data_IF_174521427973
#
_entry.id   IF_174521427973
#
_cell.length_a   1.000
_cell.length_b   1.000
_cell.length_c   1.000
_cell.angle_alpha   90.00
_cell.angle_beta   90.00
_cell.angle_gamma   90.00
#
_symmetry.space_group_name_H-M   'P 1'
#
loop_
_entity.id
_entity.type
_entity.pdbx_description
1 polymer ?
#
# COMPACT_ATOMS: atom_id res chain seq x y z
N UNK A 1 -65.10 61.21 -19.49
CA UNK A 1 -65.63 59.98 -20.23
C UNK A 1 -64.95 59.42 -20.20
N UNK A 2 -65.41 58.16 -20.10
CA UNK A 2 -65.67 56.95 -19.73
C UNK A 2 -64.17 56.68 -19.69
N UNK A 3 -64.11 55.62 -18.11
CA UNK A 3 -62.98 55.00 -17.64
C UNK A 3 -63.56 53.11 -17.99
N UNK A 4 -63.22 52.45 -18.32
CA UNK A 4 -63.21 50.75 -18.76
C UNK A 4 -62.15 50.32 -17.49
N UNK A 5 -62.71 49.49 -16.25
CA UNK A 5 -62.16 49.08 -15.61
C UNK A 5 -61.77 47.40 -15.79
N UNK A 6 -60.43 47.08 -16.31
CA UNK A 6 -60.71 45.79 -16.91
C UNK A 6 -60.34 44.22 -15.74
N UNK A 7 -61.03 43.56 -15.93
CA UNK A 7 -60.64 42.73 -14.00
C UNK A 7 -59.53 41.38 -14.70
N UNK A 8 -59.12 41.58 -13.83
CA UNK A 8 -57.81 40.35 -13.57
C UNK A 8 -58.57 38.54 -13.13
N UNK A 9 -58.02 38.05 -13.65
CA UNK A 9 -58.43 36.71 -13.89
C UNK A 9 -57.53 35.51 -12.73
N UNK A 10 -59.10 34.48 -12.51
CA UNK A 10 -58.19 34.26 -11.12
C UNK A 10 -57.22 32.86 -10.88
N UNK A 11 -56.28 32.71 -10.37
CA UNK A 11 -55.17 31.89 -10.10
C UNK A 11 -55.95 30.74 -9.70
N UNK A 12 -55.65 29.71 -11.15
CA UNK A 12 -56.11 28.40 -10.64
C UNK A 12 -54.81 27.32 -10.08
N UNK A 13 -55.48 26.98 -8.90
CA UNK A 13 -54.02 26.01 -8.17
C UNK A 13 -54.09 24.56 -8.80
N UNK A 14 -52.73 24.51 -8.93
CA UNK A 14 -51.70 23.62 -9.68
C UNK A 14 -51.95 22.38 -9.04
N UNK A 15 -52.59 21.39 -8.76
CA UNK A 15 -52.36 20.22 -8.14
C UNK A 15 -50.72 19.55 -8.13
N UNK A 16 -50.29 19.15 -6.94
CA UNK A 16 -48.99 18.24 -7.18
C UNK A 16 -49.31 17.03 -7.45
N UNK A 17 -49.11 16.38 -8.27
CA UNK A 17 -48.79 15.13 -8.16
C UNK A 17 -47.46 14.72 -7.76
N UNK A 18 -48.30 13.74 -6.73
CA UNK A 18 -47.33 12.76 -5.96
C UNK A 18 -46.88 11.79 -7.21
N UNK A 19 -45.78 11.96 -7.68
CA UNK A 19 -45.05 10.43 -8.23
C UNK A 19 -44.98 9.76 -7.81
N UNK A 20 -45.74 8.45 -7.32
CA UNK A 20 -44.90 7.91 -6.50
C UNK A 20 -43.61 7.03 -7.50
N UNK A 21 -42.46 7.39 -6.93
CA UNK A 21 -41.07 6.48 -7.29
C UNK A 21 -42.11 4.62 -7.23
N UNK A 22 -41.41 4.05 -8.95
CA UNK A 22 -41.58 2.74 -9.21
C UNK A 22 -40.71 2.08 -7.93
N UNK A 23 -41.50 0.66 -7.13
CA UNK A 23 -40.97 0.28 -5.78
C UNK A 23 -40.22 -1.11 -6.83
N UNK A 24 -38.81 -1.07 -6.60
CA UNK A 24 -38.09 -1.96 -7.23
C UNK A 24 -38.83 -3.72 -6.81
N UNK A 25 -39.07 -4.31 -8.10
CA UNK A 25 -39.43 -5.94 -8.07
C UNK A 25 -39.17 -6.64 -6.71
N UNK A 26 -40.25 -6.99 -5.22
CA UNK A 26 -39.25 -7.59 -4.19
C UNK A 26 -39.14 -9.09 -4.67
N UNK A 27 -38.07 -9.56 -4.28
CA UNK A 27 -37.70 -10.94 -4.46
C UNK A 27 -38.43 -11.88 -3.46
N UNK A 28 -39.41 -12.82 -3.49
CA UNK A 28 -40.34 -13.50 -2.73
C UNK A 28 -39.47 -13.36 -1.22
N UNK A 29 -39.60 -13.37 -0.12
CA UNK A 29 -38.70 -13.97 1.25
C UNK A 29 -39.15 -15.28 1.55
N UNK A 30 -38.08 -16.18 1.74
CA UNK A 30 -37.96 -17.24 1.75
C UNK A 30 -37.20 -18.92 0.86
N UNK A 31 -36.57 -18.19 -0.43
CA UNK A 31 -35.96 -18.95 -1.13
C UNK A 31 -34.28 -18.26 -1.83
N UNK A 32 -32.95 -19.12 -1.51
CA UNK A 32 -32.74 -18.53 -1.86
C UNK A 32 -31.88 -18.55 -3.28
N UNK A 33 -32.13 -17.23 -4.00
CA UNK A 33 -32.26 -16.78 -5.77
C UNK A 33 -31.05 -18.24 -6.40
N UNK A 34 -31.42 -18.21 -7.29
CA UNK A 34 -30.80 -19.13 -8.22
C UNK A 34 -28.89 -18.91 -8.20
N UNK A 35 -29.04 -17.94 -8.12
CA UNK A 35 -27.46 -17.19 -7.85
C UNK A 35 -26.85 -17.17 -6.74
N UNK A 36 -27.46 -17.53 -5.73
CA UNK A 36 -27.15 -17.46 -4.27
C UNK A 36 -26.72 -19.04 -3.74
N UNK A 37 -27.88 -19.82 -4.71
CA UNK A 37 -27.67 -21.47 -4.29
C UNK A 37 -26.24 -21.76 -5.88
N UNK A 38 -25.94 -20.96 -6.38
CA UNK A 38 -24.36 -20.92 -7.88
C UNK A 38 -23.28 -20.12 -6.86
N UNK A 39 -23.79 -19.99 -5.79
CA UNK A 39 -22.83 -19.44 -4.59
C UNK A 39 -22.14 -17.87 -4.15
N UNK A 40 -22.73 -17.24 -5.51
CA UNK A 40 -23.10 -15.29 -5.26
C UNK A 40 -24.29 -15.21 -4.46
N UNK A 41 -24.03 -14.46 -3.12
CA UNK A 41 -25.20 -13.91 -2.36
C UNK A 41 -25.03 -12.62 -2.27
N UNK A 42 -26.14 -11.63 -3.31
CA UNK A 42 -26.11 -10.36 -3.58
C UNK A 42 -26.83 -9.83 -2.65
N UNK A 43 -27.31 -10.30 -1.85
CA UNK A 43 -27.97 -9.66 -0.32
C UNK A 43 -26.72 -9.68 0.65
N UNK A 44 -26.26 -11.01 0.52
CA UNK A 44 -25.11 -10.47 1.78
C UNK A 44 -23.98 -9.07 0.95
N UNK A 45 -23.61 -8.87 -0.14
CA UNK A 45 -23.23 -8.46 -0.65
C UNK A 45 -22.91 -6.54 -0.37
N UNK A 46 -25.04 -6.78 -0.54
CA UNK A 46 -25.36 -5.13 0.06
C UNK A 46 -25.09 -5.05 1.13
N UNK A 47 -26.03 -5.62 1.81
CA UNK A 47 -25.36 -5.90 3.56
C UNK A 47 -24.08 -5.07 3.69
N UNK A 48 -23.02 -6.16 3.16
CA UNK A 48 -21.89 -5.69 3.24
C UNK A 48 -21.66 -4.42 2.76
N UNK A 49 -21.89 -4.17 1.92
CA UNK A 49 -21.86 -2.70 1.23
C UNK A 49 -22.33 -1.64 1.92
N UNK A 50 -23.32 -1.29 2.55
CA UNK A 50 -23.74 -0.58 3.31
C UNK A 50 -22.97 -0.23 4.88
N UNK A 51 -22.55 -1.46 5.14
CA UNK A 51 -21.16 -1.15 6.65
C UNK A 51 -20.23 -0.42 5.87
N UNK A 52 -19.27 -0.20 4.79
CA UNK A 52 -18.41 0.03 4.30
C UNK A 52 -18.38 1.32 4.05
N UNK A 53 -19.22 2.25 4.02
CA UNK A 53 -19.46 3.21 3.80
C UNK A 53 -18.61 4.40 5.09
N UNK A 54 -19.29 3.90 6.20
CA UNK A 54 -19.04 4.48 8.05
C UNK A 54 -17.50 4.34 7.87
N UNK A 55 -17.00 3.29 7.49
CA UNK A 55 -15.29 2.80 7.83
C UNK A 55 -14.57 3.47 6.91
N UNK A 56 -14.78 3.94 5.60
CA UNK A 56 -14.09 4.39 4.47
C UNK A 56 -14.14 6.36 4.40
N UNK A 57 -15.31 6.62 4.65
CA UNK A 57 -15.75 8.11 4.92
C UNK A 57 -14.85 8.79 5.87
N UNK A 58 -14.18 8.66 7.13
CA UNK A 58 -13.30 9.47 7.84
C UNK A 58 -11.88 9.14 7.09
N UNK A 59 -11.11 8.92 5.63
CA UNK A 59 -10.37 9.23 4.54
C UNK A 59 -10.78 10.05 3.86
N UNK A 60 -11.86 10.75 3.73
CA UNK A 60 -12.97 11.76 2.63
C UNK A 60 -12.35 13.37 3.27
N UNK A 61 -11.48 13.68 2.67
CA UNK A 61 -11.48 15.34 2.59
C UNK A 61 -12.56 16.31 1.54
N UNK A 62 -12.50 17.49 1.54
CA UNK A 62 -13.40 18.29 0.94
C UNK A 62 -12.88 17.69 -1.59
N UNK A 63 -11.41 17.41 -1.59
CA UNK A 63 -11.30 16.67 -2.34
C UNK A 63 -12.56 15.85 -2.99
N UNK A 64 -12.81 14.50 -2.17
CA UNK A 64 -13.88 13.66 -2.61
C UNK A 64 -15.63 14.27 -3.20
N UNK A 65 -15.47 14.38 -4.30
CA UNK A 65 -17.20 14.85 -4.54
C UNK A 65 -18.16 13.76 -5.04
N UNK A 66 -18.16 12.28 -4.53
CA UNK A 66 -18.92 11.76 -4.44
C UNK A 66 -19.03 11.10 -2.86
N UNK A 67 -20.03 9.66 -3.15
CA UNK A 67 -20.06 8.90 -2.37
C UNK A 67 -19.80 7.64 -2.68
N UNK A 68 -19.56 6.58 -1.74
CA UNK A 68 -19.19 5.58 -2.39
C UNK A 68 -20.22 4.69 -2.99
N UNK A 69 -20.07 3.59 -3.44
CA UNK A 69 -21.21 2.85 -4.35
C UNK A 69 -21.75 3.31 -5.73
N UNK A 70 -21.06 4.47 -6.11
CA UNK A 70 -21.01 4.94 -7.62
C UNK A 70 -20.26 4.56 -8.77
N UNK A 71 -20.46 4.21 -9.91
CA UNK A 71 -19.27 3.70 -11.11
C UNK A 71 -17.95 3.94 -10.68
N UNK A 72 -18.02 5.20 -10.59
CA UNK A 72 -16.19 5.60 -10.02
C UNK A 72 -16.45 6.53 -8.79
N UNK A 73 -14.75 6.75 -8.66
CA UNK A 73 -14.76 7.75 -7.51
C UNK A 73 -14.87 9.28 -8.19
N UNK A 74 -15.11 9.92 -7.67
CA UNK A 74 -14.78 11.69 -8.20
C UNK A 74 -13.86 11.95 -7.00
N UNK A 75 -12.94 12.23 -7.33
CA UNK A 75 -11.41 13.20 -7.04
C UNK A 75 -11.35 14.49 -7.79
N UNK A 76 -11.33 15.31 -7.11
CA UNK A 76 -11.26 17.11 -7.24
C UNK A 76 -9.61 17.51 -6.87
N UNK A 77 -8.47 17.20 -7.34
CA UNK A 77 -7.32 17.89 -6.45
C UNK A 77 -6.93 19.55 -6.88
N UNK A 78 -6.85 20.06 -5.52
CA UNK A 78 -6.42 21.35 -5.24
C UNK A 78 -4.80 21.49 -5.86
N UNK A 79 -4.66 21.64 -7.10
CA UNK A 79 -3.43 22.30 -7.34
C UNK A 79 -2.59 23.66 -6.75
N UNK A 80 -3.50 24.36 -6.48
CA UNK A 80 -3.40 25.60 -5.88
C UNK A 80 -2.76 25.40 -4.73
N UNK A 81 -3.53 24.89 -3.98
CA UNK A 81 -3.68 24.70 -2.50
C UNK A 81 -2.22 23.73 -2.08
N UNK A 82 -1.82 22.92 -3.24
CA UNK A 82 -0.52 22.04 -2.48
C UNK A 82 0.76 22.52 -3.35
N UNK A 83 0.58 24.23 -3.88
CA UNK A 83 1.54 24.72 -4.57
C UNK A 83 2.58 23.84 -5.62
N UNK A 84 1.57 23.01 -6.78
CA UNK A 84 2.12 22.50 -7.95
C UNK A 84 1.42 23.09 -8.84
N UNK A 85 2.68 23.12 -9.76
CA UNK A 85 2.54 24.25 -10.68
C UNK A 85 2.11 23.63 -12.43
N UNK A 86 3.19 22.61 -11.79
CA UNK A 86 3.45 21.53 -13.42
C UNK A 86 3.28 20.21 -12.86
N UNK A 87 1.88 19.22 -13.01
CA UNK A 87 1.30 18.41 -12.32
C UNK A 87 1.75 17.29 -12.74
N UNK A 88 2.62 16.09 -12.32
CA UNK A 88 2.53 14.85 -12.81
C UNK A 88 1.69 13.98 -11.65
N UNK A 89 0.77 12.97 -12.55
CA UNK A 89 0.19 11.69 -11.70
C UNK A 89 0.98 10.57 -11.77
N UNK A 90 1.55 10.24 -10.79
CA UNK A 90 2.04 8.78 -10.41
C UNK A 90 0.94 8.01 -9.31
N UNK A 91 1.25 6.86 -10.42
CA UNK A 91 0.03 5.52 -10.58
C UNK A 91 1.08 4.31 -9.91
N UNK A 92 0.55 3.39 -9.28
CA UNK A 92 1.02 2.22 -8.53
C UNK A 92 -0.28 1.08 -7.91
N UNK A 93 -0.10 0.06 -8.56
CA UNK A 93 -1.01 -1.10 -8.49
C UNK A 93 -0.10 -2.45 -8.04
N UNK A 94 -0.57 -2.60 -6.66
CA UNK A 94 0.23 -4.17 -5.70
C UNK A 94 -1.08 -4.92 -5.59
N UNK A 95 -0.56 -6.05 -4.91
CA UNK A 95 -1.06 -7.03 -3.90
C UNK A 95 -0.34 -7.00 -2.90
N UNK A 96 -1.34 -8.42 -1.90
CA UNK A 96 -0.59 -8.49 -0.64
C UNK A 96 0.43 -9.59 -0.18
N UNK A 97 -0.38 -10.65 -1.89
CA UNK A 97 0.33 -11.70 -1.83
C UNK A 97 0.57 -13.33 -0.90
N UNK A 98 1.42 -13.98 -1.17
CA UNK A 98 1.57 -14.88 -0.37
C UNK A 98 1.76 -15.37 1.26
N UNK A 99 2.15 -13.50 1.87
CA UNK A 99 1.05 -12.92 3.07
C UNK A 99 -0.27 -13.31 3.80
N UNK A 100 -0.91 -13.41 2.68
CA UNK A 100 -2.49 -13.72 2.89
C UNK A 100 -2.41 -15.09 3.74
N UNK A 101 -1.92 -15.75 3.16
CA UNK A 101 -1.94 -17.20 3.85
C UNK A 101 -1.72 -17.36 5.46
N UNK A 102 -1.18 -16.39 6.10
CA UNK A 102 -0.65 -16.41 6.96
C UNK A 102 -1.81 -15.58 8.40
N UNK A 103 -2.41 -14.81 7.51
CA UNK A 103 -3.84 -14.12 8.08
C UNK A 103 -4.57 -14.96 8.08
N UNK A 104 -5.00 -16.20 7.14
CA UNK A 104 -5.74 -17.22 7.00
C UNK A 104 -5.40 -18.34 8.31
N UNK A 105 -4.60 -18.67 8.64
CA UNK A 105 -3.83 -19.48 9.65
C UNK A 105 -3.68 -18.81 10.70
N UNK A 106 -3.98 -17.55 10.67
CA UNK A 106 -3.90 -16.90 12.15
C UNK A 106 -5.85 -16.58 12.44
N UNK A 107 -6.26 -16.36 11.19
CA UNK A 107 -7.33 -15.97 11.52
C UNK A 107 -7.62 -14.39 12.06
N UNK A 108 -6.51 -13.68 11.57
CA UNK A 108 -5.98 -12.26 11.91
C UNK A 108 -6.07 -11.75 10.52
N UNK A 109 -7.01 -10.96 9.94
CA UNK A 109 -7.19 -9.85 9.00
C UNK A 109 -7.08 -8.28 9.12
N UNK A 110 -7.22 -8.30 10.15
CA UNK A 110 -6.76 -6.32 10.37
C UNK A 110 -5.63 -5.69 10.15
N UNK A 111 -4.04 -6.57 9.73
CA UNK A 111 -3.25 -5.85 9.73
C UNK A 111 -3.02 -5.63 7.52
N UNK A 112 -3.55 -6.77 7.53
CA UNK A 112 -3.70 -6.89 5.45
C UNK A 112 -3.67 -5.48 4.56
N UNK A 113 -5.39 -5.13 5.13
CA UNK A 113 -5.61 -3.77 4.33
C UNK A 113 -4.15 -2.52 4.66
N UNK A 114 -4.01 -2.82 6.16
CA UNK A 114 -2.88 -1.43 5.92
C UNK A 114 -1.26 -1.69 5.09
N UNK A 115 -1.20 -3.45 5.49
CA UNK A 115 0.14 -3.63 4.16
C UNK A 115 -0.16 -3.50 2.97
N UNK A 116 -0.99 -3.70 2.40
CA UNK A 116 -1.37 -3.15 1.14
C UNK A 116 -1.29 -1.57 0.23
N UNK A 117 -2.04 -0.67 1.52
CA UNK A 117 -2.15 0.44 1.56
C UNK A 117 -0.58 0.71 1.29
N UNK A 118 0.17 0.14 2.49
CA UNK A 118 1.64 1.18 2.93
C UNK A 118 2.51 0.98 1.68
N UNK A 119 2.16 -0.75 1.19
CA UNK A 119 2.89 -0.61 -0.07
C UNK A 119 3.25 -0.21 -0.86
N UNK A 120 1.97 0.15 -1.75
CA UNK A 120 1.26 1.20 -2.66
C UNK A 120 1.91 2.55 -2.31
N UNK A 121 1.64 3.46 -1.06
CA UNK A 121 1.86 4.50 -0.63
C UNK A 121 3.48 4.49 -0.85
N UNK A 122 4.33 3.39 -0.20
CA UNK A 122 5.76 3.59 -0.65
C UNK A 122 6.31 3.64 -2.03
N UNK A 123 5.69 2.71 -2.98
CA UNK A 123 6.16 2.94 -4.56
C UNK A 123 6.40 4.02 -5.45
N UNK A 124 5.34 4.77 -4.97
CA UNK A 124 4.64 6.28 -5.26
C UNK A 124 6.03 7.41 -4.64
N UNK A 125 5.66 6.95 -3.51
CA UNK A 125 6.16 8.08 -2.24
C UNK A 125 8.03 8.03 -2.82
N UNK A 126 9.04 6.97 -3.42
CA UNK A 126 10.29 7.25 -3.92
C UNK A 126 10.04 7.77 -5.39
N UNK A 127 9.10 8.82 -6.15
CA UNK A 127 9.29 9.40 -7.15
C UNK A 127 8.86 10.75 -6.64
N UNK A 128 8.92 10.77 -5.41
CA UNK A 128 8.30 12.18 -4.97
C UNK A 128 6.83 12.45 -4.69
N UNK A 129 6.18 11.62 -4.93
CA UNK A 129 4.80 11.66 -5.27
C UNK A 129 4.17 11.61 -3.72
N UNK A 130 3.17 12.21 -3.11
CA UNK A 130 2.03 12.30 -2.26
C UNK A 130 1.00 11.92 -2.70
N UNK A 131 0.53 10.86 -1.68
CA UNK A 131 -0.68 10.22 -2.42
C UNK A 131 -1.83 11.08 -2.57
N UNK A 132 -2.82 10.82 -3.03
CA UNK A 132 -4.10 11.49 -3.59
C UNK A 132 -5.24 10.57 -3.15
N UNK A 133 -5.28 9.30 -3.76
CA UNK A 133 -7.01 8.73 -3.67
C UNK A 133 -6.24 7.33 -3.75
N UNK A 134 -7.26 6.02 -3.08
CA UNK A 134 -6.91 4.52 -3.54
C UNK A 134 -7.93 3.70 -4.03
N UNK A 135 -8.46 3.11 -4.66
CA UNK A 135 -8.86 2.08 -4.96
C UNK A 135 -8.54 0.48 -4.54
N UNK A 136 -9.38 -0.40 -3.81
CA UNK A 136 -9.00 -1.36 -3.91
C UNK A 136 -9.78 -2.71 -4.38
N UNK A 137 -9.65 -4.09 -4.49
CA UNK A 137 -10.18 -5.19 -5.20
C UNK A 137 -10.25 -6.27 -4.12
N UNK A 138 -11.21 -6.38 -3.70
CA UNK A 138 -11.14 -7.83 -2.30
C UNK A 138 -11.85 -9.06 -3.37
N UNK A 139 -11.26 -10.06 -3.66
CA UNK A 139 -12.22 -10.98 -4.49
C UNK A 139 -12.16 -12.36 -3.30
N UNK A 140 -12.81 -13.54 -3.00
CA UNK A 140 -13.24 -14.18 -2.54
C UNK A 140 -13.55 -15.35 -2.51
N UNK A 141 -13.45 -16.66 -2.39
CA UNK A 141 -14.41 -17.96 -2.54
C UNK A 141 -16.01 -17.30 -2.41
N UNK A 142 -16.14 -16.95 -0.72
CA UNK A 142 -17.68 -16.76 -0.19
C UNK A 142 -17.15 -15.29 0.85
N UNK A 143 -17.88 -14.23 0.54
CA UNK A 143 -17.45 -13.08 1.19
C UNK A 143 -17.85 -13.63 3.10
N UNK A 144 -16.88 -13.26 3.82
CA UNK A 144 -17.57 -13.50 5.42
C UNK A 144 -17.17 -11.47 5.94
N UNK A 145 -18.43 -11.24 6.20
CA UNK A 145 -18.78 -10.01 6.96
C UNK A 145 -17.12 -9.02 7.80
N UNK A 146 -17.40 -10.32 8.68
CA UNK A 146 -16.23 -9.68 9.71
C UNK A 146 -15.23 -9.71 9.20
N UNK A 147 -14.24 -10.86 8.21
CA UNK A 147 -13.08 -11.04 7.68
C UNK A 147 -12.76 -9.14 6.67
N UNK A 148 -14.15 -9.23 5.68
CA UNK A 148 -14.34 -7.83 5.12
C UNK A 148 -14.22 -6.58 6.08
N UNK A 149 -15.23 -6.97 7.38
CA UNK A 149 -14.91 -5.14 7.89
C UNK A 149 -13.32 -5.20 8.69
N UNK A 150 -12.94 -6.37 8.67
CA UNK A 150 -11.25 -6.57 8.96
C UNK A 150 -10.51 -5.64 8.15
N UNK A 151 -10.19 -6.06 6.76
CA UNK A 151 -9.66 -5.54 6.20
C UNK A 151 -9.61 -4.18 5.55
N UNK A 152 -11.24 -3.79 5.33
CA UNK A 152 -11.64 -2.11 5.08
C UNK A 152 -10.94 -1.51 6.45
N UNK A 153 -11.14 -1.95 7.30
CA UNK A 153 -10.55 -1.51 8.63
C UNK A 153 -8.90 -0.75 8.13
N UNK A 154 -8.42 -2.32 7.86
CA UNK A 154 -6.94 -1.93 7.97
C UNK A 154 -6.49 -0.54 6.89
N UNK A 155 -7.35 -0.74 5.66
CA UNK A 155 -7.44 -0.31 4.63
C UNK A 155 -7.53 1.56 4.90
N UNK A 156 -8.59 1.32 5.05
CA UNK A 156 -9.06 3.18 5.98
C UNK A 156 -8.22 3.54 6.79
N UNK A 157 -8.13 3.05 8.21
CA UNK A 157 -6.62 3.23 9.01
C UNK A 157 -5.64 3.78 8.14
N UNK A 158 -4.62 3.40 7.73
CA UNK A 158 -3.77 3.29 6.86
C UNK A 158 -4.30 4.61 5.34
N UNK A 159 -5.19 4.45 5.17
CA UNK A 159 -5.35 5.64 4.08
C UNK A 159 -5.35 6.60 4.88
N UNK A 160 -5.67 6.85 5.92
CA UNK A 160 -6.07 7.83 6.97
C UNK A 160 -4.64 8.89 7.07
N UNK A 161 -4.13 7.97 7.46
CA UNK A 161 -2.51 7.79 8.08
C UNK A 161 -1.89 8.32 6.55
N UNK A 162 -2.09 8.24 5.43
CA UNK A 162 -1.03 8.19 4.76
C UNK A 162 -1.86 10.11 4.05
N UNK A 163 -2.86 10.27 4.33
CA UNK A 163 -3.86 11.17 3.77
C UNK A 163 -4.70 11.15 2.69
N UNK A 164 -4.47 9.94 2.35
CA UNK A 164 -4.92 9.14 0.93
C UNK A 164 -6.23 9.18 1.06
N UNK A 165 -7.15 9.26 0.58
CA UNK A 165 -8.84 8.85 0.21
C UNK A 165 -9.30 8.08 -0.20
N UNK A 166 -9.68 6.91 0.36
CA UNK A 166 -10.09 5.85 -0.31
C UNK A 166 -11.99 5.71 -0.82
N UNK A 167 -11.60 6.00 -2.44
CA UNK A 167 -12.74 6.75 -3.23
C UNK A 167 -13.43 5.46 -3.87
N UNK A 168 -13.48 4.47 -3.65
CA UNK A 168 -13.97 3.20 -4.11
C UNK A 168 -13.08 1.65 -4.11
N UNK A 169 -13.48 0.91 -5.06
CA UNK A 169 -13.29 -0.38 -4.97
C UNK A 169 -14.19 -1.61 -5.69
N UNK A 170 -13.59 -2.35 -5.98
CA UNK A 170 -14.64 -4.21 -6.16
C UNK A 170 -14.20 -5.27 -5.04
N UNK A 171 -15.48 -5.49 -4.68
CA UNK A 171 -15.64 -6.87 -4.26
C UNK A 171 -16.47 -7.90 -4.54
N UNK A 172 -15.67 -8.77 -4.93
CA UNK A 172 -16.21 -10.00 -5.90
C UNK A 172 -16.41 -11.41 -4.89
N UNK A 173 -17.94 -12.18 -5.59
CA UNK A 173 -17.47 -13.46 -5.09
C UNK A 173 -17.26 -14.26 -6.25
N UNK A 174 -16.38 -15.00 -6.07
CA UNK A 174 -15.89 -16.15 -7.16
C UNK A 174 -15.67 -17.55 -7.30
N UNK A 175 -16.69 -18.33 -6.91
CA UNK A 175 -16.39 -19.74 -6.25
C UNK A 175 -16.05 -20.42 -6.92
N UNK A 176 -15.28 -21.20 -6.40
CA UNK A 176 -14.05 -22.25 -7.24
C UNK A 176 -13.45 -21.59 -8.01
N UNK A 177 -13.07 -20.22 -7.95
CA UNK A 177 -11.57 -19.72 -8.22
C UNK A 177 -10.83 -19.34 -6.92
N UNK A 178 -11.17 -19.56 -6.13
CA UNK A 178 -10.57 -19.29 -4.34
C UNK A 178 -10.96 -20.39 -3.36
N UNK A 179 -9.87 -21.22 -2.48
CA UNK A 179 -10.25 -21.85 -1.57
C UNK A 179 -11.30 -21.25 -0.72
N UNK A 180 -11.96 -22.43 0.14
CA UNK A 180 -13.27 -21.69 1.25
C UNK A 180 -12.28 -21.24 2.66
N UNK A 181 -12.70 -19.79 2.70
CA UNK A 181 -12.14 -19.17 3.57
C UNK A 181 -10.93 -18.05 2.78
N UNK A 182 -10.51 -18.36 1.98
CA UNK A 182 -9.49 -17.70 1.12
C UNK A 182 -10.20 -16.07 -0.01
N UNK A 183 -8.90 -15.48 0.14
CA UNK A 183 -9.27 -13.92 -0.39
C UNK A 183 -8.25 -13.60 -1.63
N UNK A 184 -8.41 -12.98 -2.14
CA UNK A 184 -7.46 -12.27 -2.76
C UNK A 184 -7.45 -10.62 -2.51
N UNK A 185 -6.56 -9.71 -2.38
CA UNK A 185 -6.32 -8.38 -2.43
C UNK A 185 -5.73 -7.66 -3.07
N UNK A 186 -5.82 -6.51 -3.67
CA UNK A 186 -5.23 -5.78 -4.73
C UNK A 186 -5.86 -4.37 -4.49
N UNK A 187 -4.26 -3.43 -4.58
CA UNK A 187 -4.85 -2.34 -4.81
C UNK A 187 -4.38 -1.16 -5.41
N UNK A 188 -5.05 -0.02 -5.99
CA UNK A 188 -4.33 0.74 -6.88
C UNK A 188 -4.59 2.19 -6.03
N UNK A 189 -2.90 2.85 -5.91
CA UNK A 189 -3.02 4.16 -5.63
C UNK A 189 -2.90 5.03 -6.72
N UNK A 190 -2.97 6.24 -6.83
CA UNK A 190 -2.96 7.64 -7.41
C UNK A 190 -2.32 8.97 -6.72
N UNK A 191 -1.12 9.34 -6.72
CA UNK A 191 -0.37 10.75 -6.10
C UNK A 191 -0.23 11.21 -7.43
N UNK A 192 0.59 12.26 -6.43
CA UNK A 192 0.68 13.68 -7.45
C UNK A 192 2.13 14.05 -7.15
N UNK A 193 3.06 15.03 -7.93
CA UNK A 193 4.51 15.67 -7.92
C UNK A 193 3.95 16.08 -8.61
N UNK A 194 4.97 17.56 -8.28
CA UNK A 194 5.19 18.86 -8.98
C UNK A 194 6.75 18.31 -10.16
N UNK A 195 6.33 18.69 -11.48
CA UNK A 195 7.42 17.82 -12.12
C UNK A 195 8.71 18.33 -11.73
N UNK A 196 8.74 19.73 -11.41
CA UNK A 196 10.38 19.84 -10.68
C UNK A 196 10.87 19.11 -9.68
N UNK A 197 10.54 18.47 -9.05
CA UNK A 197 10.48 17.82 -7.90
C UNK A 197 10.43 16.20 -7.94
N UNK A 198 10.47 15.35 -8.93
CA UNK A 198 10.17 13.95 -9.75
C UNK A 198 11.58 13.73 -9.06
N UNK A 199 11.47 12.78 -8.74
CA UNK A 199 12.61 11.81 -8.46
C UNK A 199 12.70 10.41 -9.72
N UNK A 200 13.61 10.77 -10.31
CA UNK A 200 14.10 9.93 -11.57
C UNK A 200 15.13 9.17 -11.79
N UNK A 201 15.70 9.51 -10.58
CA UNK A 201 17.56 8.86 -10.05
C UNK A 201 18.30 10.43 -11.41
N UNK A 202 18.33 11.27 -11.77
CA UNK A 202 19.04 11.92 -13.23
C UNK A 202 19.64 12.69 -12.24
N UNK A 203 19.88 13.08 -10.67
CA UNK A 203 20.76 13.87 -9.53
C UNK A 203 21.22 12.61 -8.91
N UNK A 204 21.59 11.21 -9.00
CA UNK A 204 22.81 10.32 -8.57
C UNK A 204 24.23 10.65 -9.07
N UNK A 205 25.04 10.79 -8.40
CA UNK A 205 25.95 10.82 -9.05
C UNK A 205 27.33 10.08 -7.80
N UNK A 206 28.48 9.83 -8.50
CA UNK A 206 29.25 9.20 -7.38
C UNK A 206 29.69 10.27 -6.37
N UNK A 207 29.67 9.34 -5.88
CA UNK A 207 30.16 10.34 -4.34
C UNK A 207 28.79 10.45 -2.86
N UNK A 208 27.37 10.11 -3.69
CA UNK A 208 26.73 10.17 -2.61
C UNK A 208 26.17 9.12 -2.21
N UNK A 209 26.09 9.82 -1.00
CA UNK A 209 25.53 8.19 0.02
C UNK A 209 24.20 7.71 0.38
N UNK A 210 24.32 6.35 0.16
CA UNK A 210 22.71 5.38 0.72
C UNK A 210 22.90 5.52 2.10
N UNK A 211 21.49 5.57 2.11
CA UNK A 211 21.28 6.27 3.87
C UNK A 211 19.91 5.42 3.93
N UNK A 212 19.75 3.60 4.07
CA UNK A 212 19.23 2.55 4.55
C UNK A 212 18.07 3.02 5.80
N UNK A 213 17.01 2.95 5.47
CA UNK A 213 16.35 3.06 6.74
C UNK A 213 15.48 2.02 7.11
N UNK A 214 15.18 1.30 8.15
CA UNK A 214 15.20 0.01 8.68
C UNK A 214 13.52 0.09 8.13
N UNK A 215 13.80 -1.58 8.03
CA UNK A 215 11.96 -2.30 8.02
C UNK A 215 12.08 -2.57 9.74
N UNK A 216 10.92 -3.26 9.33
CA UNK A 216 9.75 -3.69 10.69
C UNK A 216 10.11 -5.51 10.36
N UNK A 217 10.22 -6.06 9.73
CA UNK A 217 10.27 -7.55 9.03
C UNK A 217 10.32 -7.49 8.15
N UNK A 218 9.81 -8.81 7.59
CA UNK A 218 9.55 -9.35 6.10
C UNK A 218 8.69 -8.28 5.17
N UNK A 219 7.72 -7.39 5.78
CA UNK A 219 7.17 -6.50 5.14
C UNK A 219 6.40 -7.47 4.25
N UNK A 220 6.04 -7.14 3.01
CA UNK A 220 4.76 -8.17 1.91
C UNK A 220 5.50 -9.25 0.98
N UNK A 221 7.02 -8.98 1.00
CA UNK A 221 7.99 -10.03 0.24
C UNK A 221 8.59 -10.65 1.02
N UNK A 222 8.44 -12.12 -0.03
CA UNK A 222 9.40 -13.26 0.22
C UNK A 222 8.66 -14.09 1.11
N UNK A 223 7.44 -14.40 1.13
CA UNK A 223 6.70 -15.42 2.11
C UNK A 223 6.53 -16.64 1.74
N UNK A 224 6.54 -16.68 -0.16
CA UNK A 224 6.65 -18.02 -0.06
C UNK A 224 7.66 -18.94 0.51
N UNK A 225 9.12 -18.46 0.46
CA UNK A 225 10.38 -19.38 0.40
C UNK A 225 10.38 -19.00 2.20
N UNK A 226 10.08 -18.01 3.11
CA UNK A 226 9.61 -17.98 4.60
C UNK A 226 8.39 -18.84 5.29
N UNK A 227 7.93 -18.74 3.92
CA UNK A 227 6.26 -20.27 4.67
C UNK A 227 7.37 -21.65 4.36
N UNK A 228 7.59 -21.59 3.45
CA UNK A 228 8.82 -23.41 2.91
C UNK A 228 9.65 -23.50 3.73
N UNK A 229 10.66 -22.50 4.75
CA UNK A 229 11.46 -22.85 5.87
C UNK A 229 11.01 -22.83 6.92
N UNK A 230 10.01 -22.01 7.13
CA UNK A 230 9.94 -21.78 8.62
C UNK A 230 8.82 -22.86 9.06
N UNK A 231 7.82 -23.42 8.26
CA UNK A 231 6.55 -24.59 8.34
C UNK A 231 7.57 -25.65 7.75
N UNK A 232 7.71 -25.70 6.58
CA UNK A 232 8.21 -27.42 6.29
C UNK A 232 9.07 -28.04 5.97
N UNK A 233 10.21 -26.87 6.08
CA UNK A 233 12.06 -27.40 6.65
C UNK A 233 11.84 -27.36 8.25
N UNK A 234 11.77 -26.43 9.02
CA UNK A 234 11.79 -26.43 10.95
C UNK A 234 10.95 -26.47 11.04
N UNK A 235 9.36 -27.23 10.66
CA UNK A 235 8.10 -27.81 11.58
C UNK A 235 7.49 -26.92 12.38
N UNK A 236 7.98 -25.64 12.12
CA UNK A 236 7.60 -24.69 13.25
C UNK A 236 6.32 -24.20 12.77
N UNK A 237 5.59 -23.81 14.26
CA UNK A 237 4.11 -23.32 14.83
C UNK A 237 4.07 -21.67 14.15
N UNK A 238 3.17 -21.21 14.45
CA UNK A 238 2.64 -19.65 14.47
C UNK A 238 3.13 -19.35 15.78
N UNK A 239 2.73 -20.56 17.05
CA UNK A 239 2.15 -19.94 18.36
C UNK A 239 3.95 -20.26 18.69
N UNK A 240 5.00 -20.68 17.69
CA UNK A 240 6.49 -20.94 18.51
C UNK A 240 7.05 -19.56 18.12
N UNK A 241 8.07 -19.83 19.66
CA UNK A 241 8.96 -17.96 19.48
C UNK A 241 10.29 -19.05 19.35
N UNK A 242 11.15 -18.96 18.15
CA UNK A 242 12.32 -19.06 17.79
C UNK A 242 13.45 -18.20 18.57
N UNK A 243 14.48 -19.10 19.32
CA UNK A 243 15.63 -18.02 19.77
C UNK A 243 16.02 -17.44 19.11
N UNK A 244 16.22 -15.67 19.83
CA UNK A 244 16.10 -14.41 19.44
C UNK A 244 15.26 -13.40 18.60
N UNK A 245 13.82 -14.48 18.22
CA UNK A 245 12.99 -13.62 17.53
C UNK A 245 12.20 -12.83 18.15
N UNK A 246 12.28 -12.81 19.51
CA UNK A 246 11.66 -11.98 20.58
C UNK A 246 10.44 -11.97 20.84
N UNK A 247 9.38 -12.47 19.50
CA UNK A 247 8.09 -12.95 19.57
C UNK A 247 7.90 -14.36 19.10
N UNK A 248 6.02 -14.21 18.95
CA UNK A 248 5.50 -15.65 18.10
C UNK A 248 6.40 -15.51 16.59
N UNK A 249 6.72 -16.36 15.89
CA UNK A 249 6.46 -16.06 14.24
C UNK A 249 4.90 -16.26 13.29
N UNK A 250 3.90 -16.07 13.79
CA UNK A 250 2.91 -15.62 13.56
C UNK A 250 2.73 -14.04 13.55
N UNK A 251 3.00 -13.98 14.65
CA UNK A 251 3.42 -12.49 15.21
C UNK A 251 4.31 -11.71 14.53
N UNK A 252 5.43 -12.31 14.30
CA UNK A 252 6.75 -11.37 13.04
C UNK A 252 6.02 -11.45 11.78
N UNK A 253 5.65 -12.39 11.23
CA UNK A 253 5.21 -12.48 10.05
C UNK A 253 3.85 -11.83 9.35
N UNK A 254 2.92 -11.26 10.70
CA UNK A 254 1.84 -10.31 10.48
C UNK A 254 1.93 -8.72 10.81
N UNK A 255 3.72 -8.97 11.42
CA UNK A 255 4.07 -7.38 11.41
C UNK A 255 3.69 -6.24 10.24
N UNK A 256 2.66 -5.01 10.19
CA UNK A 256 2.38 -4.31 9.00
C UNK A 256 3.69 -4.26 8.33
N UNK A 257 3.26 -3.71 7.07
CA UNK A 257 4.74 -3.15 6.35
C UNK A 257 4.69 -1.70 6.35
N UNK A 258 5.92 -1.38 6.73
CA UNK A 258 6.24 0.28 7.62
C UNK A 258 6.11 1.06 6.51
N UNK A 259 5.16 2.39 6.52
CA UNK A 259 5.09 3.27 5.84
C UNK A 259 6.13 4.19 6.02
N UNK A 260 6.80 4.96 4.77
CA UNK A 260 7.88 5.76 5.05
C UNK A 260 7.61 7.38 4.63
N UNK A 261 6.73 7.49 4.16
CA UNK A 261 5.69 8.16 3.97
C UNK A 261 5.94 9.54 4.52
N UNK A 262 5.81 9.77 6.47
CA UNK A 262 6.41 10.45 7.39
C UNK A 262 7.90 10.98 6.79
N UNK A 263 8.39 10.30 6.39
CA UNK A 263 9.84 10.35 5.90
C UNK A 263 10.11 11.27 5.00
N UNK A 264 9.59 10.93 3.77
CA UNK A 264 9.26 11.86 2.35
C UNK A 264 8.85 13.04 2.73
N UNK A 265 7.57 12.98 3.77
CA UNK A 265 7.13 14.54 3.71
C UNK A 265 8.17 15.32 4.87
N UNK A 266 8.91 15.32 5.19
CA UNK A 266 10.25 15.55 6.10
C UNK A 266 11.04 16.07 4.97
N UNK A 267 11.68 14.74 4.54
CA UNK A 267 12.24 15.39 3.19
C UNK A 267 12.45 16.41 2.45
N UNK A 268 11.14 16.51 1.94
CA UNK A 268 9.91 17.51 1.24
C UNK A 268 10.38 19.11 1.79
N UNK A 269 10.24 18.70 3.30
CA UNK A 269 10.45 20.13 4.20
C UNK A 269 11.73 20.67 4.35
N UNK A 270 12.49 19.52 3.96
CA UNK A 270 14.11 20.06 4.04
C UNK A 270 15.05 21.15 3.07
N UNK A 271 15.20 21.73 3.48
CA UNK A 271 16.17 23.25 2.91
C UNK A 271 16.65 22.71 1.99
N UNK A 272 17.33 22.98 0.77
CA UNK A 272 17.33 22.35 -0.80
C UNK A 272 17.57 20.91 -1.06
N UNK A 273 15.75 20.36 -0.18
CA UNK A 273 15.84 19.15 -1.10
C UNK A 273 16.44 18.08 -1.39
N UNK A 274 17.35 17.18 -0.07
CA UNK A 274 18.41 16.51 -0.34
C UNK A 274 18.71 15.15 -0.75
N UNK A 275 17.20 14.79 -1.35
CA UNK A 275 16.99 13.42 -2.10
C UNK A 275 17.14 13.60 -3.71
N UNK A 276 18.19 12.53 -4.06
CA UNK A 276 18.52 12.43 -5.37
C UNK A 276 17.68 11.72 -5.66
N UNK A 277 17.27 10.36 -5.26
CA UNK A 277 16.93 9.15 -5.35
C UNK A 277 16.19 8.20 -4.16
N UNK A 278 15.29 7.55 -3.92
CA UNK A 278 15.04 6.76 -3.36
C UNK A 278 14.52 5.19 -4.10
N UNK A 279 14.66 4.32 -3.27
CA UNK A 279 14.13 2.92 -3.74
C UNK A 279 13.19 2.06 -2.67
N UNK A 280 12.29 1.35 -2.88
CA UNK A 280 11.38 0.83 -2.14
C UNK A 280 12.18 -0.51 -1.94
N UNK A 281 12.30 -1.24 -1.30
CA UNK A 281 12.80 -2.57 -1.22
C UNK A 281 11.97 -3.51 -0.59
N UNK A 282 11.98 -3.93 -2.37
CA UNK A 282 10.31 -5.00 -2.24
C UNK A 282 10.78 -6.88 -2.88
N UNK A 283 10.08 -6.97 -3.73
CA UNK A 283 10.65 -8.78 -4.25
C UNK A 283 12.13 -8.12 -5.12
N UNK A 284 12.78 -8.72 -5.46
CA UNK A 284 13.84 -8.24 -5.55
C UNK A 284 14.92 -7.78 -4.40
N UNK A 285 15.02 -7.56 -3.58
CA UNK A 285 15.89 -7.19 -2.27
C UNK A 285 16.54 -5.63 -2.78
N UNK A 286 17.67 -5.85 -2.16
CA UNK A 286 18.64 -4.70 -2.68
C UNK A 286 19.33 -4.73 -4.27
N UNK A 287 19.33 -6.26 -4.58
CA UNK A 287 20.51 -6.28 -5.97
C UNK A 287 19.03 -5.47 -6.95
N UNK A 288 17.95 -6.02 -6.49
CA UNK A 288 17.12 -5.60 -7.98
C UNK A 288 16.34 -4.24 -8.06
N UNK A 289 16.27 -3.37 -6.93
CA UNK A 289 15.59 -2.10 -6.33
C UNK A 289 16.05 -0.98 -6.66
N UNK A 290 17.83 -1.20 -6.07
CA UNK A 290 18.83 -0.52 -6.36
C UNK A 290 18.98 -0.14 -7.62
N UNK A 291 19.32 -0.87 -8.65
CA UNK A 291 19.22 -0.43 -10.19
C UNK A 291 18.68 0.38 -11.00
N UNK A 292 17.26 0.30 -10.59
CA UNK A 292 15.78 1.40 -10.60
C UNK A 292 16.58 2.41 -10.69
N UNK A 293 17.39 2.85 -10.22
CA UNK A 293 17.37 4.54 -9.55
C UNK A 293 18.60 4.75 -9.68
N UNK A 294 19.92 3.52 -10.17
CA UNK A 294 20.94 4.39 -10.53
C UNK A 294 21.31 4.80 -12.13
N UNK A 295 21.46 5.55 -12.45
CA UNK A 295 22.12 6.22 -13.71
C UNK A 295 23.11 5.57 -14.50
N UNK A 296 22.90 5.32 -15.47
CA UNK A 296 23.96 5.06 -16.26
C UNK A 296 25.47 5.12 -15.93
N UNK A 297 26.45 4.22 -15.51
CA UNK A 297 27.69 4.69 -15.15
C UNK A 297 28.14 4.73 -13.58
N UNK A 298 26.89 4.32 -12.85
CA UNK A 298 26.98 3.99 -11.20
C UNK A 298 26.78 2.72 -10.76
N UNK A 299 27.59 2.61 -9.85
CA UNK A 299 26.89 1.44 -9.03
C UNK A 299 26.89 1.91 -7.80
N UNK A 300 25.85 0.97 -7.03
CA UNK A 300 26.04 0.84 -5.36
C UNK A 300 26.75 0.31 -4.69
N UNK A 301 27.89 0.65 -4.34
CA UNK A 301 28.30 -0.48 -3.36
C UNK A 301 27.61 -0.24 -1.38
N UNK A 302 27.38 -1.61 -1.16
CA UNK A 302 26.71 -2.04 0.03
C UNK A 302 27.60 -2.09 1.45
N UNK A 303 27.56 -1.47 2.30
CA UNK A 303 28.29 -2.57 3.20
C UNK A 303 27.20 -3.21 4.59
N UNK A 304 26.81 -4.73 4.15
CA UNK A 304 26.36 -5.24 4.60
C UNK A 304 26.15 -5.18 6.16
N UNK A 305 27.54 -5.15 7.06
CA UNK A 305 27.44 -4.82 7.97
C UNK A 305 27.57 -3.78 8.86
N UNK A 306 26.74 -2.87 8.30
CA UNK A 306 26.84 -1.28 8.74
C UNK A 306 24.96 -1.10 9.45
N UNK A 307 24.55 -2.29 9.69
CA UNK A 307 23.14 -2.70 10.02
C UNK A 307 22.93 -3.99 11.14
N UNK A 308 21.90 -3.86 11.95
CA UNK A 308 21.57 -5.48 12.15
C UNK A 308 20.46 -5.99 11.47
N UNK A 309 20.61 -7.21 10.76
CA UNK A 309 19.61 -7.83 10.50
C UNK A 309 18.98 -8.25 11.24
N UNK A 310 17.60 -8.16 10.97
CA UNK A 310 16.24 -8.52 12.42
C UNK A 310 16.83 -10.16 12.10
N UNK A 311 16.48 -10.54 13.29
CA UNK A 311 16.59 -12.14 13.33
C UNK A 311 15.95 -12.96 12.82
N UNK A 312 14.67 -12.97 12.32
CA UNK A 312 13.89 -13.31 11.11
C UNK A 312 14.60 -13.89 9.94
N UNK A 313 15.64 -13.36 9.31
CA UNK A 313 16.22 -13.60 8.25
C UNK A 313 17.38 -14.62 8.65
N UNK A 314 18.26 -14.38 9.52
CA UNK A 314 18.98 -15.74 10.16
C UNK A 314 18.13 -16.62 9.97
N UNK A 315 17.26 -16.65 10.63
CA UNK A 315 16.22 -17.88 11.03
C UNK A 315 16.48 -19.13 9.69
N UNK A 316 15.45 -17.96 8.70
CA UNK A 316 15.06 -18.24 7.29
C UNK A 316 16.32 -18.71 6.76
N UNK A 317 17.36 -17.88 6.60
CA UNK A 317 18.92 -18.04 6.09
C UNK A 317 19.57 -19.40 6.16
N UNK A 318 19.95 -19.48 7.80
CA UNK A 318 20.29 -21.35 8.19
C UNK A 318 19.58 -21.81 8.20
N UNK A 319 18.03 -22.24 9.01
CA UNK A 319 16.91 -22.79 8.87
C UNK A 319 17.04 -23.63 7.25
N UNK A 320 16.80 -22.85 5.95
CA UNK A 320 16.81 -23.13 4.70
C UNK A 320 17.91 -23.53 3.67
N UNK A 321 18.79 -23.37 4.54
CA UNK A 321 20.45 -23.25 3.86
C UNK A 321 20.26 -22.27 2.66
N UNK A 322 19.61 -21.17 2.42
CA UNK A 322 19.57 -20.46 1.67
C UNK A 322 20.75 -19.69 1.10
N UNK A 323 21.33 -19.48 0.41
CA UNK A 323 22.63 -18.54 -0.39
C UNK A 323 22.30 -17.30 0.52
N UNK A 324 23.61 -16.35 1.25
CA UNK A 324 23.55 -15.27 1.51
C UNK A 324 23.19 -14.26 0.48
N UNK A 325 23.88 -13.94 -1.11
CA UNK A 325 23.49 -13.46 -1.84
C UNK A 325 21.35 -13.38 -2.01
N UNK A 326 21.39 -14.90 -2.48
CA UNK A 326 19.53 -15.04 -2.69
C UNK A 326 18.97 -14.45 -1.61
N UNK A 327 19.09 -14.09 -0.36
CA UNK A 327 18.81 -13.46 0.84
C UNK A 327 18.48 -12.03 0.71
N UNK A 328 19.62 -11.35 -0.14
CA UNK A 328 19.41 -9.69 -0.34
C UNK A 328 18.89 -9.89 -1.29
N UNK A 329 18.42 -10.73 -2.67
CA UNK A 329 17.71 -10.67 -3.57
C UNK A 329 16.03 -11.03 -3.00
N UNK A 330 16.04 -12.23 -2.55
CA UNK A 330 14.56 -12.39 -1.95
C UNK A 330 13.94 -11.26 -0.71
N UNK A 331 14.86 -10.88 0.18
CA UNK A 331 14.13 -10.41 1.10
C UNK A 331 14.82 -8.90 1.32
N UNK A 332 14.24 -8.10 1.85
CA UNK A 332 14.90 -6.44 1.98
C UNK A 332 15.72 -6.44 3.41
N UNK A 333 16.08 -7.22 4.03
CA UNK A 333 16.97 -8.08 4.95
C UNK A 333 17.28 -6.83 6.09
N UNK A 334 16.20 -6.47 6.57
CA UNK A 334 15.70 -5.20 7.66
C UNK A 334 16.09 -3.91 6.95
N UNK A 335 16.76 -3.78 5.75
CA UNK A 335 16.37 -2.02 4.88
C UNK A 335 15.39 -2.41 4.04
N UNK A 336 14.05 -1.76 4.65
CA UNK A 336 12.96 -1.66 3.48
C UNK A 336 12.74 0.19 2.68
N UNK A 337 13.68 0.57 2.94
CA UNK A 337 13.80 2.27 1.82
C UNK A 337 15.46 2.76 1.97
N UNK A 338 15.59 2.77 0.58
CA UNK A 338 16.85 3.30 0.62
C UNK A 338 16.67 4.22 -0.27
N UNK A 339 17.46 5.40 0.71
CA UNK A 339 17.40 7.05 0.03
C UNK A 339 19.10 7.10 -0.45
N UNK A 340 19.43 7.97 -1.78
CA UNK A 340 20.43 8.62 -2.27
C UNK A 340 20.14 9.87 -1.74
N UNK A 341 21.36 10.28 -0.95
CA UNK A 341 21.83 11.99 -0.68
C UNK A 341 23.12 12.48 -1.13
N UNK A 342 23.66 13.38 -0.73
CA UNK A 342 24.76 14.08 -1.24
C UNK A 342 25.24 13.59 -0.43
N UNK A 343 26.91 12.60 -0.09
CA UNK A 343 27.81 11.95 0.78
C UNK A 343 27.73 13.00 2.03
N UNK A 344 28.39 14.31 1.99
CA UNK A 344 28.67 15.20 2.95
C UNK A 344 27.33 15.21 3.98
N UNK A 345 26.15 15.08 3.84
CA UNK A 345 24.51 14.86 4.26
C UNK A 345 24.33 13.86 4.58
N UNK A 346 24.81 12.37 4.66
CA UNK A 346 24.68 11.24 4.95
C UNK A 346 24.33 10.85 6.21
N UNK A 347 25.48 11.48 6.45
CA UNK A 347 24.98 10.85 8.32
C UNK A 347 24.54 11.72 9.17
N UNK A 348 24.29 12.99 8.50
CA UNK A 348 23.19 14.14 9.19
C UNK A 348 22.05 13.47 9.00
N UNK A 349 21.55 13.32 7.95
CA UNK A 349 20.25 12.80 7.22
C UNK A 349 19.74 11.17 8.10
N UNK A 350 20.83 10.32 7.93
CA UNK A 350 20.26 9.16 8.43
C UNK A 350 20.28 9.18 9.64
N UNK A 351 20.79 10.03 11.02
CA UNK A 351 19.95 10.38 11.99
C UNK A 351 19.27 11.29 11.95
N UNK A 352 18.81 12.27 11.25
CA UNK A 352 16.84 13.30 11.77
C UNK A 352 16.38 11.83 11.36
N UNK A 353 16.82 10.71 10.50
CA UNK A 353 15.50 9.75 9.87
C UNK A 353 14.95 8.44 10.72
N UNK A 354 16.45 8.44 11.66
CA UNK A 354 16.59 7.45 11.83
C UNK A 354 17.20 5.64 11.64
N UNK A 355 17.91 6.30 10.60
CA UNK A 355 18.35 5.19 8.97
C UNK A 355 19.79 5.19 9.54
N UNK A 356 21.01 4.87 8.58
CA UNK A 356 22.39 4.47 8.81
C UNK A 356 22.68 4.74 7.59
N UNK A 357 23.68 5.73 7.27
CA UNK A 357 24.49 4.99 6.29
C UNK A 357 25.08 3.83 5.58
N UNK A 358 24.56 3.04 4.36
CA UNK A 358 24.77 1.58 4.38
C UNK A 358 25.49 1.38 3.43
N UNK A 359 26.24 2.57 2.81
CA UNK A 359 26.81 2.47 1.36
C UNK A 359 27.05 3.57 0.71
N UNK A 360 27.69 3.83 -0.58
CA UNK A 360 27.54 4.44 -1.08
C UNK A 360 27.35 4.60 -2.86
N UNK A 361 27.44 5.57 -3.52
CA UNK A 361 27.53 5.26 -5.12
C UNK A 361 29.41 5.61 -5.62
N UNK A 362 29.24 4.66 -6.73
CA UNK A 362 30.36 5.27 -6.83
C UNK A 362 30.78 4.83 -8.62
N UNK A 363 31.44 5.38 -9.43
CA UNK A 363 31.49 5.07 -10.81
C UNK A 363 31.48 3.45 -11.26
N UNK A 364 30.28 3.18 -11.91
CA UNK A 364 30.21 1.95 -12.55
C UNK A 364 29.05 1.56 -13.65
N UNK A 365 28.69 0.35 -13.71
CA UNK A 365 27.61 0.12 -14.72
C UNK A 365 26.30 -0.06 -14.61
N UNK A 366 25.75 0.42 -13.22
CA UNK A 366 24.35 0.26 -13.25
C UNK A 366 24.24 -0.94 -11.79
N UNK A 367 24.86 -1.73 -11.50
CA UNK A 367 24.76 -2.56 -10.43
C UNK A 367 25.11 -2.22 -9.11
N UNK A 368 25.01 -3.41 -8.10
CA UNK A 368 24.98 -3.14 -7.27
C UNK A 368 26.20 -4.27 -6.60
N UNK A 369 26.72 -3.97 -5.50
CA UNK A 369 27.97 -4.77 -5.28
C UNK A 369 28.25 -4.61 -3.60
N UNK A 370 28.36 -5.78 -2.63
CA UNK A 370 28.47 -5.88 -1.56
C UNK A 370 29.68 -5.46 -1.33
N UNK A 371 30.23 -4.68 -0.24
CA UNK A 371 31.85 -4.84 0.31
C UNK A 371 31.66 -5.10 2.14
N UNK A 372 32.08 -6.00 2.73
CA UNK A 372 32.89 -6.77 2.40
C UNK A 372 31.40 -7.98 1.89
N UNK A 373 31.38 -9.60 1.13
CA UNK A 373 30.58 -10.08 0.53
C UNK A 373 29.94 -10.31 1.45
N UNK A 374 28.66 -10.79 1.46
CA UNK A 374 27.49 -11.35 2.25
C UNK A 374 27.94 -13.10 2.25
N UNK A 375 28.34 -13.72 3.78
CA UNK A 375 29.06 -14.98 4.04
C UNK A 375 30.44 -14.91 4.44
N UNK A 376 30.84 -13.86 4.35
CA UNK A 376 32.17 -13.59 4.19
C UNK A 376 32.74 -13.17 5.96
#
# INVERSE_FOLDING_TARGET
MSTKKTKSPSKKASKKATGKKPSAPSVAKGSKSSYAKAGVDVALGNRVKSGIGALVRPTHGAEVLGGIGGFGGLFRPDFKKRGIKDPVLVSSVDGVGTKLKIAFATDNHDTIGADLVNHCVNDIAVTGAMPLFFLDYIAAAKLDPRVLKEIITGLSRACKEARCALIGGETAQMPGLYGEGEYDLAGSITGIVDRKDLLDGSRVKPGDALVGLPSNGLHTNGYSLARKVLFDLLGLKLSDRPAGLGTTVGAELLKVHRSYLPTFRKLHAMKGKPLHAAAHITGGGLIDNLPRILPKGCDAVIDPGSWKVPAIFGIIGRGGNVDPLEMYQVFNMGIGMVLVVPGKEGEKIAKTLGGKVIGGVVKGSGIVRFFPEPGN
#
